data_IF_276776271309
#
_entry.id   IF_276776271309
#
_cell.length_a   1.000
_cell.length_b   1.000
_cell.length_c   1.000
_cell.angle_alpha   90.00
_cell.angle_beta   90.00
_cell.angle_gamma   90.00
#
_symmetry.space_group_name_H-M   'P 1'
#
loop_
_entity.id
_entity.type
_entity.pdbx_description
1 polymer ?
#
# COMPACT_ATOMS: atom_id res chain seq x y z
N UNK A 1 21.38 8.29 18.70
CA UNK A 1 20.48 7.90 17.87
C UNK A 1 20.90 7.76 16.49
N UNK A 2 21.72 9.00 15.65
CA UNK A 2 22.36 8.65 14.69
C UNK A 2 23.38 7.51 14.39
N UNK A 3 24.21 7.00 15.28
CA UNK A 3 25.34 5.79 15.07
C UNK A 3 24.43 4.39 15.08
N UNK A 4 23.19 4.30 16.17
CA UNK A 4 21.95 3.49 15.97
C UNK A 4 21.38 3.39 14.44
N UNK A 5 20.67 4.24 14.03
CA UNK A 5 20.36 4.27 12.46
C UNK A 5 21.06 3.78 11.48
N UNK A 6 22.38 4.31 11.85
CA UNK A 6 23.30 3.99 10.68
C UNK A 6 23.56 2.33 11.03
N UNK A 7 23.70 1.91 12.11
CA UNK A 7 23.76 0.44 12.43
C UNK A 7 23.10 -0.38 12.01
N UNK A 8 21.99 0.15 12.08
CA UNK A 8 20.85 -0.65 11.84
C UNK A 8 20.73 -0.88 9.75
N UNK A 9 20.99 -0.04 9.42
CA UNK A 9 20.75 0.15 7.82
C UNK A 9 22.08 -0.86 7.57
N UNK A 10 23.03 -0.71 7.62
CA UNK A 10 24.30 -1.71 7.79
C UNK A 10 23.98 -2.92 7.81
N UNK A 11 23.69 -3.10 9.23
CA UNK A 11 23.05 -4.36 9.71
C UNK A 11 22.02 -5.14 8.50
N UNK A 12 20.51 -4.44 7.92
CA UNK A 12 20.06 -4.57 6.83
C UNK A 12 20.43 -4.62 5.45
N UNK A 13 21.51 -3.87 4.84
CA UNK A 13 22.49 -4.40 4.09
C UNK A 13 23.06 -5.78 3.90
N UNK A 14 23.76 -6.00 5.44
CA UNK A 14 24.04 -7.74 5.41
C UNK A 14 22.99 -8.33 5.17
N UNK A 15 21.72 -8.03 5.65
CA UNK A 15 20.69 -9.09 5.65
C UNK A 15 20.75 -9.33 3.96
N UNK A 16 20.20 -8.29 3.41
CA UNK A 16 20.36 -8.28 2.17
C UNK A 16 21.45 -8.72 1.01
N UNK A 17 22.40 -8.79 1.20
CA UNK A 17 23.96 -9.50 0.67
C UNK A 17 24.12 -10.84 0.92
N UNK A 18 23.24 -10.97 2.09
CA UNK A 18 23.53 -12.61 2.13
C UNK A 18 22.02 -13.58 1.47
N UNK A 19 21.14 -12.47 1.76
CA UNK A 19 19.51 -13.20 0.80
C UNK A 19 19.24 -12.24 0.16
N UNK A 20 19.60 -12.14 -0.93
CA UNK A 20 19.04 -11.37 -2.15
C UNK A 20 17.98 -11.53 -2.27
N UNK A 21 17.31 -12.46 -2.36
CA UNK A 21 15.84 -12.94 -2.84
C UNK A 21 14.38 -12.19 -1.88
N UNK A 22 15.28 -11.80 -0.57
CA UNK A 22 14.25 -11.47 0.19
C UNK A 22 13.37 -10.18 0.15
N UNK A 23 12.23 -10.25 0.19
CA UNK A 23 11.02 -9.49 0.08
C UNK A 23 10.83 -9.09 1.87
N UNK A 24 11.59 -7.63 2.41
CA UNK A 24 10.96 -7.02 3.61
C UNK A 24 9.68 -6.26 3.47
N UNK A 25 8.34 -5.98 3.61
CA UNK A 25 7.66 -4.68 4.19
C UNK A 25 8.42 -3.90 5.06
N UNK A 26 8.35 -2.81 4.79
CA UNK A 26 8.93 -1.66 6.18
C UNK A 26 7.37 -1.15 6.83
N UNK A 27 7.22 -1.21 8.01
CA UNK A 27 6.27 -0.72 8.88
C UNK A 27 6.62 -0.03 9.91
N UNK A 28 5.61 0.69 10.80
CA UNK A 28 5.92 1.20 12.01
C UNK A 28 4.40 2.25 12.07
N UNK A 29 3.38 1.61 12.62
CA UNK A 29 2.24 2.61 12.45
C UNK A 29 1.95 3.36 11.24
N UNK A 30 2.48 2.39 10.01
CA UNK A 30 2.37 2.82 8.79
C UNK A 30 3.36 3.30 8.14
N UNK A 31 3.10 4.70 7.85
CA UNK A 31 4.03 5.61 7.24
C UNK A 31 5.03 6.16 8.39
N UNK A 32 5.27 5.77 9.41
CA UNK A 32 5.84 6.42 10.39
C UNK A 32 7.66 6.49 9.73
N UNK A 33 8.13 5.37 8.99
CA UNK A 33 9.31 5.11 8.35
C UNK A 33 9.43 5.24 6.94
N UNK A 34 9.01 5.90 6.66
CA UNK A 34 8.88 6.61 4.95
C UNK A 34 9.73 7.76 4.63
N UNK A 35 11.03 7.00 4.71
CA UNK A 35 12.19 8.16 4.38
C UNK A 35 13.01 7.31 3.36
N UNK A 36 13.80 8.09 2.60
CA UNK A 36 14.51 7.57 1.82
C UNK A 36 15.73 6.21 1.55
N UNK A 37 16.13 6.35 2.57
CA UNK A 37 16.88 5.35 3.67
C UNK A 37 16.51 4.34 3.78
N UNK A 38 15.12 3.84 3.88
CA UNK A 38 14.38 2.91 4.22
C UNK A 38 13.87 2.03 2.85
N UNK A 39 13.69 3.71 2.22
CA UNK A 39 12.79 3.17 0.91
C UNK A 39 13.53 2.89 -0.26
N UNK A 40 15.16 2.76 -0.09
CA UNK A 40 16.23 2.37 -0.95
C UNK A 40 16.73 0.78 -1.08
N UNK A 41 15.69 0.02 0.33
CA UNK A 41 16.06 -1.11 1.14
C UNK A 41 15.02 -2.05 0.97
N UNK A 42 13.90 -1.49 1.12
CA UNK A 42 12.60 -2.31 1.36
C UNK A 42 11.70 -2.07 0.08
N UNK A 43 11.49 -2.90 -0.86
CA UNK A 43 10.61 -3.56 -1.59
C UNK A 43 9.27 -3.20 -1.45
N UNK A 44 8.74 -3.19 0.01
CA UNK A 44 7.71 -2.90 0.38
C UNK A 44 7.43 -2.21 1.49
N UNK A 45 6.14 -0.98 1.16
CA UNK A 45 6.19 0.16 2.55
C UNK A 45 4.66 -0.27 2.38
N UNK A 46 4.46 -0.10 3.98
CA UNK A 46 3.32 -0.38 4.70
C UNK A 46 2.79 1.46 4.41
N UNK A 47 1.74 2.11 4.19
CA UNK A 47 1.27 3.24 3.88
C UNK A 47 0.61 3.48 5.15
N UNK A 48 -0.30 3.02 6.18
CA UNK A 48 -0.80 3.85 6.79
C UNK A 48 -1.88 2.39 7.75
N UNK A 49 -1.94 2.52 8.58
CA UNK A 49 -2.32 1.21 9.54
C UNK A 49 -4.24 2.15 9.59
N UNK A 50 -4.72 3.03 9.42
CA UNK A 50 -6.09 3.39 8.97
C UNK A 50 -7.28 2.07 8.21
N UNK A 51 -8.17 2.12 9.21
CA UNK A 51 -8.94 0.79 8.81
C UNK A 51 -10.12 2.01 7.99
N UNK A 52 -10.61 3.08 8.54
CA UNK A 52 -11.47 3.72 7.68
C UNK A 52 -10.84 4.33 6.57
N UNK A 53 -11.82 3.71 5.55
CA UNK A 53 -11.56 3.66 3.94
C UNK A 53 -11.74 5.31 3.49
N UNK A 54 -12.84 6.26 4.15
CA UNK A 54 -12.49 7.64 4.06
C UNK A 54 -11.00 8.56 4.00
N UNK A 55 -11.13 8.26 5.07
CA UNK A 55 -9.97 8.84 5.91
C UNK A 55 -8.09 8.47 5.11
N UNK A 56 -8.45 7.07 4.78
CA UNK A 56 -7.58 6.28 3.71
C UNK A 56 -7.48 6.61 2.61
N UNK A 57 -8.72 7.39 1.97
CA UNK A 57 -8.20 8.02 0.57
C UNK A 57 -7.17 8.81 0.56
N UNK A 58 -7.38 10.07 1.71
CA UNK A 58 -6.22 10.78 1.09
C UNK A 58 -4.73 10.62 1.52
N UNK A 59 -4.93 9.76 2.32
CA UNK A 59 -3.37 8.99 2.07
C UNK A 59 -2.82 7.94 0.95
N UNK A 60 -4.08 7.44 0.67
CA UNK A 60 -3.86 6.39 -0.91
C UNK A 60 -3.62 7.50 -1.79
N UNK A 61 -4.17 8.82 -2.16
CA UNK A 61 -4.05 9.57 -3.10
C UNK A 61 -2.79 10.10 -3.11
N UNK A 62 -2.12 10.32 -2.06
CA UNK A 62 -1.08 11.04 -1.58
C UNK A 62 0.08 10.44 -1.71
N UNK A 63 -0.23 9.25 -2.11
CA UNK A 63 1.02 7.76 -1.26
C UNK A 63 2.25 8.13 -2.33
N UNK A 64 1.61 7.94 -3.71
CA UNK A 64 2.37 8.34 -4.73
C UNK A 64 3.48 9.23 -5.57
N UNK A 65 3.12 10.60 -4.55
CA UNK A 65 4.49 11.47 -3.92
C UNK A 65 5.65 11.26 -3.26
N UNK A 66 5.63 10.68 -2.77
CA UNK A 66 6.97 9.67 -1.96
C UNK A 66 7.30 7.96 -2.51
N UNK A 67 6.37 7.99 -3.24
CA UNK A 67 6.26 6.10 -3.26
C UNK A 67 6.31 5.88 -4.66
N UNK A 68 7.17 5.09 -5.09
CA UNK A 68 6.60 4.05 -6.25
C UNK A 68 5.06 3.28 -6.05
N UNK A 69 4.96 2.91 -7.36
CA UNK A 69 3.44 2.37 -7.00
C UNK A 69 3.15 0.91 -6.67
N UNK A 70 4.53 0.50 -7.32
CA UNK A 70 4.82 -1.37 -6.56
C UNK A 70 5.07 -1.57 -5.27
N UNK A 71 5.92 -0.06 -4.58
CA UNK A 71 6.20 -0.36 -3.22
C UNK A 71 5.18 -0.16 -2.43
N UNK A 72 4.56 1.10 -2.80
CA UNK A 72 3.47 1.55 -2.21
C UNK A 72 2.09 0.99 -1.22
N UNK A 73 2.23 -0.06 -0.43
CA UNK A 73 1.43 -1.05 0.12
C UNK A 73 -0.19 0.00 0.63
N UNK A 74 -0.72 0.00 -0.21
CA UNK A 74 -2.49 0.55 0.53
C UNK A 74 -3.26 -0.73 0.71
N UNK A 75 -3.81 -0.87 2.13
CA UNK A 75 -4.89 -1.89 2.48
C UNK A 75 -6.16 -1.56 1.81
N UNK A 76 -6.69 -2.70 1.28
CA UNK A 76 -8.06 -2.53 0.90
C UNK A 76 -8.79 -3.20 2.33
N UNK A 77 -9.69 -2.79 3.13
CA UNK A 77 -10.24 -3.19 4.31
C UNK A 77 -10.92 -3.41 4.33
N UNK A 78 -12.17 -4.15 3.93
CA UNK A 78 -13.78 -3.94 3.79
C UNK A 78 -13.91 -4.71 5.55
N UNK A 79 -14.97 -3.99 5.87
CA UNK A 79 -15.46 -4.40 7.27
C UNK A 79 -16.63 -5.33 7.19
N UNK A 80 -16.74 -5.87 7.88
CA UNK A 80 -18.17 -7.10 8.01
C UNK A 80 -19.56 -6.06 8.05
N UNK A 81 -19.63 -5.25 8.67
CA UNK A 81 -20.55 -4.42 8.71
C UNK A 81 -20.99 -3.28 7.77
N UNK A 82 -19.92 -3.33 6.67
CA UNK A 82 -20.22 -2.67 5.75
C UNK A 82 -20.96 -2.28 4.33
N UNK A 83 -21.20 -2.01 3.38
CA UNK A 83 -22.11 -2.27 2.50
C UNK A 83 -21.20 -2.27 0.83
N UNK A 84 -21.72 -2.45 -0.18
CA UNK A 84 -21.21 -2.82 -1.67
C UNK A 84 -20.20 -2.18 -1.71
N UNK A 85 -20.88 -0.36 -1.32
CA UNK A 85 -19.94 0.59 -1.62
C UNK A 85 -18.98 1.35 -0.76
N UNK A 86 -19.56 0.72 0.27
CA UNK A 86 -18.14 0.84 1.04
C UNK A 86 -16.89 -0.29 0.56
N UNK A 87 -17.10 -0.87 0.08
CA UNK A 87 -15.99 -2.67 -0.42
C UNK A 87 -15.84 -2.13 -2.16
N UNK A 88 -16.55 -1.49 -2.86
CA UNK A 88 -15.87 -0.64 -4.15
C UNK A 88 -14.57 0.34 -3.49
N UNK A 89 -15.14 1.88 -2.37
CA UNK A 89 -14.52 2.50 -2.14
C UNK A 89 -12.82 2.21 -1.27
N UNK A 90 -13.00 0.98 -0.71
CA UNK A 90 -12.03 0.09 -0.67
C UNK A 90 -10.65 -0.08 -1.77
N UNK A 91 -11.10 -1.27 -2.50
CA UNK A 91 -10.55 -1.24 -3.74
C UNK A 91 -10.11 -0.52 -4.50
N UNK A 92 -11.03 1.12 -5.00
CA UNK A 92 -10.68 2.17 -5.76
C UNK A 92 -9.33 2.69 -5.00
N UNK A 93 -9.49 2.78 -3.33
CA UNK A 93 -8.28 3.12 -2.87
C UNK A 93 -6.70 2.97 -3.32
N UNK A 94 -7.06 1.67 -3.79
CA UNK A 94 -5.99 1.01 -3.64
C UNK A 94 -5.38 0.52 -5.35
N UNK A 95 -6.27 1.15 -6.41
CA UNK A 95 -6.16 0.45 -7.69
C UNK A 95 -4.54 1.03 -8.55
N UNK A 96 -4.51 2.19 -7.91
CA UNK A 96 -3.13 2.92 -8.39
C UNK A 96 -2.05 2.78 -7.80
N UNK A 97 -1.48 1.60 -6.98
CA UNK A 97 -0.53 1.21 -6.13
C UNK A 97 -0.72 -0.41 -5.94
N UNK A 98 -0.01 -0.74 -4.73
CA UNK A 98 0.22 -2.03 -4.39
C UNK A 98 -1.05 -2.81 -3.71
N UNK A 99 -1.88 -3.30 -3.98
CA UNK A 99 -2.89 -3.88 -3.31
C UNK A 99 -2.99 -4.70 -1.99
N UNK A 100 -2.95 -3.89 -0.88
CA UNK A 100 -2.52 -4.99 0.56
C UNK A 100 -4.11 -5.49 0.76
N UNK A 101 -4.77 -6.78 0.12
CA UNK A 101 -5.86 -6.95 0.60
C UNK A 101 -5.61 -7.56 1.76
N UNK A 102 -7.01 -7.05 3.32
CA UNK A 102 -6.98 -7.42 4.23
C UNK A 102 -9.06 -7.07 4.77
N UNK A 103 -9.08 -7.16 5.72
CA UNK A 103 -10.53 -6.80 6.67
C UNK A 103 -11.27 -8.07 6.76
N UNK A 104 -12.11 -8.11 6.68
CA UNK A 104 -13.35 -8.83 7.44
C UNK A 104 -13.35 -10.06 6.01
N UNK A 105 -12.88 -10.39 5.07
CA UNK A 105 -13.40 -11.26 3.87
C UNK A 105 -14.07 -12.40 4.48
N UNK A 106 -13.52 -13.14 4.81
CA UNK A 106 -14.23 -14.40 5.42
C UNK A 106 -15.81 -13.98 6.04
N UNK A 107 -16.09 -12.57 5.89
CA UNK A 107 -17.44 -12.45 6.80
C UNK A 107 -18.55 -11.61 5.69
N UNK A 108 -17.71 -11.54 4.58
CA UNK A 108 -18.34 -10.71 3.78
C UNK A 108 -19.55 -11.44 2.93
N UNK A 109 -20.53 -10.85 2.23
CA UNK A 109 -21.29 -11.72 1.60
C UNK A 109 -20.95 -12.26 0.32
N UNK A 110 -21.68 -12.85 -0.41
CA UNK A 110 -21.00 -13.40 -1.93
C UNK A 110 -20.93 -12.41 -2.65
N UNK A 111 -22.21 -11.31 -3.10
CA UNK A 111 -21.62 -10.10 -3.47
C UNK A 111 -20.64 -8.97 -3.47
N UNK A 112 -20.11 -9.07 -2.10
CA UNK A 112 -18.76 -8.01 -1.68
C UNK A 112 -17.78 -8.44 -2.08
N UNK A 113 -17.53 -10.15 -1.76
CA UNK A 113 -16.33 -10.71 -2.15
C UNK A 113 -16.69 -10.62 -3.84
N UNK A 114 -17.84 -10.65 -4.69
CA UNK A 114 -17.42 -10.92 -6.31
C UNK A 114 -16.52 -8.96 -6.69
N UNK A 115 -17.18 -8.24 -5.92
CA UNK A 115 -16.51 -6.39 -5.70
C UNK A 115 -15.59 -6.98 -5.19
N UNK A 116 -14.83 -7.61 -4.65
CA UNK A 116 -13.21 -7.78 -4.44
C UNK A 116 -12.39 -8.08 -5.18
N UNK A 117 -13.06 -9.72 -5.82
CA UNK A 117 -12.45 -10.41 -6.76
C UNK A 117 -12.26 -9.53 -8.11
N UNK A 118 -13.33 -8.78 -8.50
CA UNK A 118 -13.42 -7.87 -9.47
C UNK A 118 -12.73 -6.73 -9.90
N UNK A 119 -11.70 -6.12 -8.38
CA UNK A 119 -11.50 -4.95 -8.17
C UNK A 119 -10.02 -5.72 -8.42
N UNK A 120 -9.59 -6.49 -7.59
CA UNK A 120 -8.33 -7.32 -7.68
C UNK A 120 -7.91 -7.83 -9.52
N UNK A 121 -9.03 -8.57 -10.54
CA UNK A 121 -8.74 -8.78 -11.59
C UNK A 121 -8.63 -7.73 -12.37
N UNK A 122 -9.18 -6.10 -12.31
CA UNK A 122 -8.99 -4.96 -13.04
C UNK A 122 -8.04 -4.84 -12.59
N UNK A 123 -6.79 -4.62 -11.30
CA UNK A 123 -5.63 -4.32 -10.82
C UNK A 123 -4.60 -4.78 -11.46
N UNK A 124 -4.86 -6.18 -11.87
CA UNK A 124 -4.00 -7.13 -12.72
C UNK A 124 -3.67 -6.67 -13.88
N UNK A 125 -5.33 -6.45 -14.82
CA UNK A 125 -4.62 -5.79 -16.51
C UNK A 125 -4.12 -4.45 -16.08
N UNK A 126 -4.29 -3.76 -15.28
CA UNK A 126 -3.61 -2.07 -15.87
C UNK A 126 -2.03 -2.08 -14.91
N UNK A 127 -1.39 -3.01 -13.98
CA UNK A 127 -0.71 -2.96 -12.49
C UNK A 127 0.76 -2.68 -13.86
N UNK A 128 0.29 -3.62 -15.07
CA UNK A 128 1.95 -3.35 -15.56
C UNK A 128 2.20 -1.61 -16.58
N UNK A 129 1.21 -1.39 -16.69
CA UNK A 129 0.84 0.17 -17.33
C UNK A 129 1.40 1.21 -15.77
N UNK A 130 0.74 0.93 -14.97
CA UNK A 130 1.12 1.72 -13.61
C UNK A 130 2.30 2.06 -13.12
N UNK A 131 3.38 0.35 -13.06
CA UNK A 131 4.49 0.28 -13.05
C UNK A 131 5.06 1.80 -13.68
N UNK A 132 4.88 2.02 -14.71
CA UNK A 132 5.63 3.10 -15.61
C UNK A 132 5.04 4.19 -15.55
N UNK A 133 3.79 4.23 -15.74
CA UNK A 133 3.29 5.70 -14.89
C UNK A 133 4.14 6.27 -14.11
N UNK A 134 3.29 7.64 -14.61
CA UNK A 134 3.91 9.24 -13.34
C UNK A 134 3.01 9.49 -12.99
N UNK A 135 2.99 9.41 -11.66
CA UNK A 135 1.34 10.11 -10.93
C UNK A 135 1.05 11.52 -10.93
N UNK A 136 -0.15 11.82 -11.36
CA UNK A 136 -0.63 13.02 -11.55
C UNK A 136 -1.85 13.74 -10.98
N UNK A 137 -1.61 14.87 -10.51
CA UNK A 137 -2.60 15.14 -9.72
C UNK A 137 -3.14 16.76 -10.17
N UNK A 138 -4.21 16.85 -10.92
CA UNK A 138 -5.13 17.53 -11.99
C UNK A 138 -5.43 18.55 -10.42
N UNK A 139 -5.93 18.45 -9.43
CA UNK A 139 -6.42 19.13 -8.72
C UNK A 139 -5.95 19.75 -7.36
N UNK A 140 -4.51 19.23 -7.69
CA UNK A 140 -3.28 19.56 -6.42
C UNK A 140 -3.64 17.85 -5.39
N UNK A 141 -2.93 18.05 -4.23
CA UNK A 141 -2.96 16.97 -3.35
C UNK A 141 -4.33 16.65 -2.81
N UNK A 142 -4.85 15.80 -2.30
CA UNK A 142 -5.67 15.71 -1.46
C UNK A 142 -5.96 16.04 -0.18
N UNK A 143 -6.83 16.54 0.49
CA UNK A 143 -6.82 17.51 1.58
C UNK A 143 -8.08 16.69 2.75
#
# INVERSE_FOLDING_TARGET
>A
MLEHERAYLKWLDGVFEKYPELVIENCSSGGLRTDYAMLARYSIQSTSDHEDYRNYATIAANAGAALTPEQAAIWSYPLKDGDEEETIYNMVNALLLRIHQSGHLAQLSKERHALVKEGIEYYKSIRQDIKKALPVWPNGFAT
#
